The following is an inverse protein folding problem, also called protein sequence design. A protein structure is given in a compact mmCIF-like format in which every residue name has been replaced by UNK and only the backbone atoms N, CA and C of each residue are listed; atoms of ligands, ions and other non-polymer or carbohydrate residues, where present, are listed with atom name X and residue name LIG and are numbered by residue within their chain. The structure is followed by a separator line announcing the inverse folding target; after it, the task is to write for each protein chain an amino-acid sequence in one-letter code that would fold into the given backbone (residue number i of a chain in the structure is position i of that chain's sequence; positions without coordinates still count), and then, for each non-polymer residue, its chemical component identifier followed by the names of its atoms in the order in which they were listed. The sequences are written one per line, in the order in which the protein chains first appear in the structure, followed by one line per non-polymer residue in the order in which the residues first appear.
data_IF_020758769984
#
_entry.id   IF_020758769984
#
_cell.length_a   1.000
_cell.length_b   1.000
_cell.length_c   1.000
_cell.angle_alpha   90.00
_cell.angle_beta   90.00
_cell.angle_gamma   90.00
#
_symmetry.space_group_name_H-M   'P 1'
#
loop_
_entity.id
_entity.type
_entity.pdbx_description
1 polymer ?
#
# COMPACT_ATOMS: atom_id res chain seq x y z
N UNK A 1 -24.99 11.52 14.72
CA UNK A 1 -23.85 11.27 14.30
C UNK A 1 -24.03 10.09 13.38
N UNK A 2 -23.45 10.51 12.50
CA UNK A 2 -23.81 9.91 11.10
C UNK A 2 -22.04 9.09 10.81
N UNK A 3 -21.96 7.98 11.74
CA UNK A 3 -21.17 6.63 11.34
C UNK A 3 -20.60 7.03 10.00
N UNK A 4 -18.86 7.03 10.08
CA UNK A 4 -18.51 6.30 8.55
C UNK A 4 -19.14 5.05 8.21
N UNK A 5 -19.78 5.06 6.94
CA UNK A 5 -19.85 3.85 6.73
C UNK A 5 -18.28 3.38 5.59
N UNK A 6 -17.84 2.63 6.44
CA UNK A 6 -16.29 2.10 6.18
C UNK A 6 -15.86 1.04 6.88
N UNK A 7 -14.84 0.56 7.08
CA UNK A 7 -14.40 -0.65 7.91
C UNK A 7 -13.02 -0.43 7.94
N UNK A 8 -12.63 -0.62 9.90
CA UNK A 8 -11.50 0.05 10.44
C UNK A 8 -10.38 -0.48 9.92
N UNK A 9 -9.18 0.15 9.47
CA UNK A 9 -7.81 -0.66 9.03
C UNK A 9 -7.22 -0.72 9.99
N UNK A 10 -7.09 0.28 10.81
CA UNK A 10 -5.44 0.85 11.44
C UNK A 10 -5.86 1.97 12.66
N UNK A 11 -4.65 2.11 13.69
CA UNK A 11 -4.66 3.54 13.90
C UNK A 11 -4.36 4.65 13.01
N UNK A 12 -3.86 5.86 13.42
CA UNK A 12 -3.32 6.63 12.08
C UNK A 12 -2.09 6.12 12.73
N UNK A 13 -1.62 6.29 14.47
CA UNK A 13 -0.21 5.94 14.78
C UNK A 13 0.26 4.55 14.54
N UNK A 14 0.05 3.75 13.85
CA UNK A 14 0.33 2.68 13.29
C UNK A 14 0.53 2.82 11.76
N UNK A 15 0.30 4.05 11.79
CA UNK A 15 0.93 4.69 9.81
C UNK A 15 2.48 5.13 10.23
N UNK A 16 3.61 4.48 9.59
CA UNK A 16 5.01 4.56 9.88
C UNK A 16 5.10 6.22 9.68
N UNK A 17 5.91 7.16 10.40
CA UNK A 17 6.12 8.43 10.14
C UNK A 17 6.80 8.02 8.79
N UNK A 18 7.58 7.56 8.33
CA UNK A 18 8.36 6.93 7.19
C UNK A 18 8.31 5.41 6.79
N UNK A 19 7.66 4.97 5.42
CA UNK A 19 7.54 3.66 5.26
C UNK A 19 5.93 3.71 4.81
N UNK A 20 5.34 2.57 4.92
CA UNK A 20 4.16 2.23 4.94
C UNK A 20 3.81 1.27 5.73
N UNK A 21 1.70 1.10 6.26
CA UNK A 21 1.21 0.01 6.50
C UNK A 21 0.81 -0.69 5.56
N UNK A 22 0.80 -2.12 5.80
CA UNK A 22 0.40 -3.12 4.43
C UNK A 22 -0.69 -3.82 4.91
N UNK A 23 -1.67 -3.87 4.01
CA UNK A 23 -2.77 -4.65 4.45
C UNK A 23 -3.69 -5.33 3.17
N UNK A 24 -4.51 -6.43 3.42
CA UNK A 24 -4.72 -6.89 2.22
C UNK A 24 -6.52 -6.55 2.44
N UNK A 25 -7.25 -6.52 0.80
CA UNK A 25 -8.35 -6.13 0.82
C UNK A 25 -8.94 -7.37 -0.72
N UNK A 26 -9.94 -6.98 -0.70
CA UNK A 26 -10.76 -8.31 -1.78
C UNK A 26 -11.57 -7.59 -2.59
N UNK A 27 -11.28 -7.22 -3.78
CA UNK A 27 -12.23 -6.70 -4.98
C UNK A 27 -13.91 -7.45 -4.79
N UNK A 28 -14.61 -6.40 -5.83
CA UNK A 28 -16.20 -6.87 -6.22
C UNK A 28 -16.31 -8.56 -6.97
N UNK A 29 -14.64 -8.88 -7.31
CA UNK A 29 -14.66 -10.35 -8.04
C UNK A 29 -13.68 -10.92 -7.05
N UNK A 30 -14.11 -10.94 -5.83
CA UNK A 30 -13.32 -12.07 -5.02
C UNK A 30 -11.54 -12.12 -5.20
N UNK A 31 -11.00 -11.07 -5.93
CA UNK A 31 -9.46 -11.59 -6.57
C UNK A 31 -8.87 -10.43 -4.55
N UNK A 32 -7.73 -11.28 -4.28
CA UNK A 32 -7.25 -10.49 -3.06
C UNK A 32 -5.93 -9.08 -3.96
N UNK A 33 -5.85 -8.03 -3.15
CA UNK A 33 -5.50 -7.01 -3.23
C UNK A 33 -4.47 -6.12 -2.44
N UNK A 34 -3.45 -6.43 -2.62
CA UNK A 34 -2.31 -5.20 -1.46
C UNK A 34 -2.57 -4.09 -1.45
N UNK A 35 -2.89 -3.59 -0.37
CA UNK A 35 -2.68 -2.37 -0.63
C UNK A 35 -1.65 -1.13 0.58
N UNK A 36 -1.02 -0.22 0.09
CA UNK A 36 -0.24 0.45 1.13
C UNK A 36 -0.97 1.90 1.75
N UNK A 37 -0.96 1.92 3.29
CA UNK A 37 -1.51 3.53 3.74
C UNK A 37 -0.10 3.93 3.79
N UNK A 38 0.18 5.44 3.35
CA UNK A 38 1.48 5.99 3.69
C UNK A 38 1.33 6.88 4.19
N UNK A 39 2.35 8.63 4.94
CA UNK A 39 1.99 9.40 5.40
C UNK A 39 1.84 10.28 3.96
N UNK A 40 0.94 11.39 4.70
CA UNK A 40 0.84 12.38 3.63
C UNK A 40 0.95 13.76 4.41
N UNK A 41 1.92 14.64 3.64
CA UNK A 41 1.98 15.97 5.06
C UNK A 41 0.53 17.03 4.51
N UNK A 42 -0.28 16.43 3.23
CA UNK A 42 -1.89 17.30 3.36
C UNK A 42 -3.11 16.19 4.20
N UNK A 43 -3.82 17.16 5.08
CA UNK A 43 -4.89 16.76 5.45
C UNK A 43 -5.70 15.66 4.32
N UNK A 44 -5.75 13.96 4.90
CA UNK A 44 -5.60 14.27 6.46
C UNK A 44 -4.50 13.46 7.34
N UNK A 45 -3.44 13.29 6.82
CA UNK A 45 -2.03 12.58 6.97
C UNK A 45 -1.69 11.54 6.45
N UNK A 46 -2.67 10.74 5.55
CA UNK A 46 -2.36 9.76 5.48
C UNK A 46 -2.95 9.60 4.26
N UNK A 47 -2.54 8.74 2.99
CA UNK A 47 -3.03 8.45 1.93
C UNK A 47 -2.79 6.60 1.91
N UNK A 48 -3.75 6.15 0.76
CA UNK A 48 -3.90 4.71 0.56
C UNK A 48 -3.65 4.82 -1.08
N UNK A 49 -2.85 3.50 -1.28
CA UNK A 49 -2.61 3.30 -2.70
C UNK A 49 -2.61 1.60 -3.22
N UNK A 50 -3.20 1.53 -4.16
CA UNK A 50 -2.47 0.23 -4.38
C UNK A 50 -1.25 -0.29 -4.65
N UNK A 51 -0.77 -1.69 -3.86
CA UNK A 51 0.60 -2.12 -3.58
C UNK A 51 1.21 -2.40 -5.04
N UNK A 52 1.30 -2.05 -6.13
CA UNK A 52 2.25 -2.11 -7.06
C UNK A 52 2.48 -1.10 -7.87
N UNK A 53 3.70 -1.13 -8.54
CA UNK A 53 4.01 -0.33 -9.59
C UNK A 53 3.36 -0.38 -11.02
N UNK A 54 2.94 1.25 -11.46
CA UNK A 54 2.10 1.36 -12.58
C UNK A 54 3.01 0.80 -13.92
N UNK A 55 3.89 0.83 -13.88
CA UNK A 55 5.03 0.03 -14.93
C UNK A 55 5.08 -1.26 -15.36
N UNK A 56 5.56 -2.13 -13.96
CA UNK A 56 5.20 -3.21 -14.07
C UNK A 56 4.55 -4.05 -12.83
N UNK A 57 4.20 -5.31 -12.47
CA UNK A 57 3.59 -5.99 -11.64
C UNK A 57 5.09 -5.85 -10.72
N UNK A 58 5.03 -5.58 -9.89
CA UNK A 58 5.89 -5.11 -8.71
C UNK A 58 5.51 -4.01 -7.19
N UNK A 59 5.78 -4.72 -6.28
CA UNK A 59 4.90 -4.36 -4.97
C UNK A 59 6.27 -3.50 -4.50
N UNK A 60 5.82 -2.16 -4.03
CA UNK A 60 6.65 -1.47 -3.24
C UNK A 60 6.70 -1.72 -1.92
N UNK A 61 5.46 -2.25 -1.37
CA UNK A 61 5.96 -3.36 -0.11
C UNK A 61 5.63 -4.50 -0.06
N UNK A 62 6.99 -5.47 0.68
CA UNK A 62 6.96 -6.38 0.78
C UNK A 62 6.69 -7.63 2.39
N UNK A 63 5.97 -6.46 2.88
CA UNK A 63 6.06 -6.73 4.37
C UNK A 63 7.14 -6.21 5.17
N UNK A 64 7.93 -5.32 5.00
CA UNK A 64 8.50 -4.31 5.51
C UNK A 64 8.83 -2.65 5.47
N UNK A 65 7.95 -2.22 5.03
CA UNK A 65 7.02 -1.00 4.58
C UNK A 65 7.70 -0.29 3.27
N UNK A 66 7.38 0.26 2.32
CA UNK A 66 7.72 0.65 1.18
C UNK A 66 8.75 1.52 1.53
N UNK A 67 10.15 1.39 0.99
CA UNK A 67 11.29 2.44 0.76
C UNK A 67 10.52 4.17 0.05
N UNK A 68 11.17 5.08 0.95
CA UNK A 68 10.70 6.32 0.94
C UNK A 68 11.58 7.30 1.06
N UNK A 69 11.36 8.46 0.07
CA UNK A 69 12.36 10.00 0.77
C UNK A 69 11.59 10.89 0.03
N UNK A 70 11.86 12.23 1.01
CA UNK A 70 11.27 13.00 0.16
C UNK A 70 9.76 13.04 0.12
N UNK A 71 9.20 12.53 1.15
CA UNK A 71 7.60 12.35 0.77
C UNK A 71 7.26 11.38 -0.38
N UNK A 72 8.13 10.81 -1.19
CA UNK A 72 7.74 9.90 -2.26
C UNK A 72 8.21 8.61 -1.93
N UNK A 73 7.31 7.49 -2.41
CA UNK A 73 7.24 5.88 -2.48
C UNK A 73 8.35 5.15 -3.78
N UNK A 74 9.43 4.42 -3.50
CA UNK A 74 10.51 3.99 -4.53
C UNK A 74 9.96 2.70 -4.79
N UNK A 75 9.50 2.81 -5.93
CA UNK A 75 9.88 1.42 -6.86
C UNK A 75 10.98 0.70 -6.14
N UNK A 76 11.46 -0.67 -5.88
CA UNK A 76 12.45 -1.08 -5.27
C UNK A 76 12.80 -1.53 -6.83
N UNK A 77 12.30 -1.52 -8.13
CA UNK A 77 13.14 -2.31 -8.83
C UNK A 77 14.13 -1.78 -9.89
N UNK A 78 13.18 -0.57 -10.55
CA UNK A 78 13.49 0.72 -11.42
C UNK A 78 14.20 2.27 -10.70
N UNK A 79 13.56 2.13 -9.47
CA UNK A 79 13.98 3.38 -8.74
C UNK A 79 12.68 4.78 -9.36
N UNK A 80 11.73 4.39 -9.83
CA UNK A 80 10.61 5.61 -10.60
C UNK A 80 9.77 5.74 -8.62
N UNK A 81 9.62 7.18 -8.71
CA UNK A 81 9.22 7.65 -7.40
C UNK A 81 8.19 8.24 -7.51
N UNK A 82 6.92 7.87 -6.51
CA UNK A 82 5.93 8.28 -6.81
C UNK A 82 5.43 9.12 -5.43
N UNK A 83 4.65 10.02 -5.91
CA UNK A 83 4.35 11.47 -4.71
C UNK A 83 3.80 10.69 -3.74
N UNK A 84 3.61 10.67 -2.24
CA UNK A 84 3.01 10.39 -1.28
C UNK A 84 1.50 10.45 -1.21
N UNK A 85 1.40 11.78 -1.52
CA UNK A 85 0.05 12.49 -1.35
C UNK A 85 -0.42 12.32 -3.14
N UNK A 86 -0.07 12.80 -3.89
CA UNK A 86 -0.85 12.40 -5.09
C UNK A 86 -1.37 11.12 -5.55
N UNK A 87 0.00 10.22 -5.41
CA UNK A 87 0.52 8.83 -6.34
C UNK A 87 0.88 9.21 -7.31
N UNK A 88 1.46 10.99 -7.88
CA UNK A 88 2.37 11.32 -9.06
C UNK A 88 3.40 10.43 -9.56
N UNK A 89 3.76 10.28 -10.74
CA UNK A 89 5.18 9.59 -10.92
C UNK A 89 5.53 10.71 -12.05
N UNK A 90 6.36 11.38 -11.73
CA UNK A 90 7.36 12.24 -13.14
C UNK A 90 8.49 11.56 -13.51
N UNK A 91 9.05 11.04 -12.91
CA UNK A 91 11.17 9.99 -13.36
C UNK A 91 10.56 8.66 -13.39
N UNK A 92 12.08 7.89 -14.21
CA UNK A 92 11.94 6.94 -14.22
C UNK A 92 11.20 6.33 -15.23
N UNK A 93 10.86 4.70 -15.69
CA UNK A 93 9.96 4.23 -16.44
C UNK A 93 8.24 4.46 -15.87
N UNK A 94 7.86 4.90 -14.75
CA UNK A 94 6.57 5.13 -14.46
C UNK A 94 6.20 6.37 -15.28
N UNK A 95 6.81 7.44 -15.46
CA UNK A 95 7.27 8.54 -15.80
C UNK A 95 5.70 9.24 -16.22
N UNK A 96 4.88 9.66 -15.79
CA UNK A 96 3.57 10.29 -16.51
C UNK A 96 2.17 9.13 -15.95
N UNK A 97 2.62 8.57 -15.50
CA UNK A 97 1.51 7.51 -14.58
C UNK A 97 0.94 8.20 -12.67
N UNK A 98 0.19 7.44 -12.89
CA UNK A 98 -0.28 8.06 -11.10
C UNK A 98 -0.48 6.34 -10.76
N UNK A 99 -0.56 6.20 -8.98
CA UNK A 99 -0.67 5.18 -8.74
C UNK A 99 -2.21 5.24 -8.51
N UNK A 100 -3.30 3.76 -8.30
CA UNK A 100 -4.93 3.66 -8.20
C UNK A 100 -5.07 3.99 -6.84
N UNK A 101 -5.73 4.77 -6.61
CA UNK A 101 -6.14 5.51 -5.34
C UNK A 101 -7.40 4.29 -4.66
N UNK A 102 -6.82 4.17 -3.82
CA UNK A 102 -8.10 3.56 -2.32
C UNK A 102 -8.70 4.60 -2.11
N UNK A 103 -9.79 5.09 -1.51
CA UNK A 103 -10.33 5.48 -0.71
C UNK A 103 -11.04 5.10 0.52
N UNK A 104 -9.82 6.06 1.58
CA UNK A 104 -10.02 6.06 2.91
C UNK A 104 -10.34 7.87 3.49
N UNK A 105 -11.18 7.36 4.73
CA UNK A 105 -11.32 8.12 5.47
C UNK A 105 -10.92 8.16 7.15
N UNK A 106 -10.26 9.16 7.73
CA UNK A 106 -9.35 9.33 8.86
C UNK A 106 -10.36 10.42 9.59
N UNK A 107 -10.94 9.23 11.23
CA UNK A 107 -11.65 10.25 11.83
C UNK A 107 -11.30 9.86 13.35
N UNK A 108 -11.21 10.48 13.98
CA UNK A 108 -10.94 10.15 16.07
C UNK A 108 -9.68 9.31 16.10
N UNK A 109 -8.61 9.64 15.07
CA UNK A 109 -7.27 8.76 15.43
C UNK A 109 -7.74 7.25 14.46
N UNK A 110 -8.35 7.17 13.50
CA UNK A 110 -8.74 5.57 13.14
C UNK A 110 -8.67 6.15 11.51
N UNK A 111 -8.14 5.30 10.80
CA UNK A 111 -8.28 4.83 9.54
C UNK A 111 -9.03 4.21 8.84
N UNK A 112 -9.90 4.61 7.63
CA UNK A 112 -11.34 3.16 7.43
C UNK A 112 -11.07 3.26 5.83
N UNK A 113 -11.25 2.30 5.59
CA UNK A 113 -11.62 1.91 4.50
C UNK A 113 -12.75 2.36 4.15
N UNK A 114 -13.22 3.37 3.18
CA UNK A 114 -14.62 3.46 2.09
C UNK A 114 -14.93 3.73 1.24
N UNK A 115 -13.70 2.63 -0.07
CA UNK A 115 -13.55 2.66 -1.21
C UNK A 115 -14.63 1.35 -1.22
N UNK A 116 -15.93 1.83 -1.98
CA UNK A 116 -17.07 0.71 -2.35
C UNK A 116 -16.04 -0.45 -3.04
N UNK A 117 -14.86 -0.30 -3.57
CA UNK A 117 -14.56 -1.19 -4.71
C UNK A 117 -14.09 -2.45 -3.77
N UNK A 118 -13.72 -2.18 -2.66
CA UNK A 118 -13.01 -2.85 -1.45
C UNK A 118 -13.60 -3.77 -0.40
N UNK A 119 -13.68 -4.65 0.25
CA UNK A 119 -13.63 -5.00 1.41
C UNK A 119 -12.22 -5.67 2.02
N UNK A 120 -12.43 -4.90 3.07
CA UNK A 120 -11.12 -5.34 4.00
C UNK A 120 -10.92 -6.19 4.54
N UNK A 121 -9.74 -7.37 4.22
CA UNK A 121 -9.48 -8.83 4.70
C UNK A 121 -7.98 -8.76 6.01
N UNK A 122 -7.56 -8.19 6.32
CA UNK A 122 -6.43 -8.74 7.28
C UNK A 122 -5.36 -7.99 6.97
N UNK A 123 -4.26 -7.77 8.22
CA UNK A 123 -2.83 -7.09 8.34
C UNK A 123 -2.05 -7.83 7.30
N UNK A 124 -1.18 -6.95 6.89
CA UNK A 124 0.28 -7.56 6.33
C UNK A 124 -0.20 -8.15 4.36
N UNK A 125 0.76 -8.53 4.06
CA UNK A 125 0.25 -8.83 2.20
C UNK A 125 0.16 -10.22 1.85
N UNK A 126 -0.74 -10.65 1.06
CA UNK A 126 -1.02 -11.48 0.40
C UNK A 126 0.25 -12.43 0.38
N UNK A 127 0.06 -13.51 1.28
CA UNK A 127 1.34 -14.59 1.24
C UNK A 127 1.63 -15.04 -0.53
N UNK A 128 2.80 -14.65 -0.53
CA UNK A 128 3.05 -15.10 -1.98
C UNK A 128 3.48 -17.25 -1.75
N UNK A 129 3.12 -17.72 -2.73
CA UNK A 129 3.23 -19.24 -3.07
C UNK A 129 4.67 -18.75 -3.29
N UNK A 130 5.91 -18.42 -2.17
CA UNK A 130 7.03 -19.23 -2.63
C UNK A 130 7.26 -20.27 -2.60
N UNK A 131 7.59 -21.02 -3.93
CA UNK A 131 7.76 -22.21 -4.16
C UNK A 131 8.39 -23.04 -3.04
N UNK A 132 8.47 -24.44 -2.90
CA UNK A 132 9.25 -24.57 -1.79
C UNK A 132 10.59 -24.40 -1.77
N UNK A 133 10.78 -23.99 -0.34
CA UNK A 133 12.03 -23.26 0.22
C UNK A 133 13.24 -25.01 -0.34
N UNK A 134 14.13 -24.07 -1.46
CA UNK A 134 15.41 -25.20 -1.71
C UNK A 134 16.40 -25.16 -0.58
N UNK A 135 15.84 -26.30 0.60
CA UNK A 135 16.88 -26.82 1.46
C UNK A 135 17.72 -27.33 0.66
N UNK A 136 19.28 -26.79 0.28
CA UNK A 136 20.14 -27.08 -0.14
C UNK A 136 20.68 -28.04 0.83
N UNK A 137 20.17 -29.28 1.38
CA UNK A 137 21.00 -30.30 1.99
C UNK A 137 22.22 -30.41 1.49
N UNK A 138 23.28 -30.03 1.34
CA UNK A 138 24.31 -30.31 1.19
C UNK A 138 25.21 -31.56 2.73
N UNK A 139 25.11 -32.71 2.18
CA UNK A 139 25.65 -34.02 2.89
C UNK A 139 26.50 -34.55 1.84
N UNK A 140 27.29 -35.18 1.24
CA UNK A 140 28.55 -35.42 2.25
C UNK A 140 29.92 -34.82 1.77
#
# INVERSE_FOLDING_TARGET
MTGIEGTRIADVDDVPETGSYLFTAEDGFTNEREVILVPCEDDPGVEAWVNNCTHENQRFDRGSGAAMRNGEIICPKHGSMFDACSGACDNGEAAGTSLPSVEIAVRDGGVFLTDDRYSYLHDGGIEADDGPDSTSHLGF
#
